data_IF_180368780951
#
_entry.id   IF_180368780951
#
_cell.length_a   1.000
_cell.length_b   1.000
_cell.length_c   1.000
_cell.angle_alpha   90.00
_cell.angle_beta   90.00
_cell.angle_gamma   90.00
#
_symmetry.space_group_name_H-M   'P 1'
#
loop_
_entity.id
_entity.type
_entity.pdbx_description
1 polymer ?
#
# COMPACT_ATOMS: atom_id res chain seq x y z
N UNK A 1 -19.45 -13.55 -1.86
CA UNK A 1 -18.70 -12.58 -2.26
C UNK A 1 -17.64 -12.96 -1.24
N UNK A 2 -15.85 -12.70 -1.77
CA UNK A 2 -15.37 -11.88 -0.51
C UNK A 2 -15.93 -10.94 0.55
N UNK A 3 -16.24 -10.48 1.46
CA UNK A 3 -16.63 -9.32 2.42
C UNK A 3 -15.54 -8.85 2.34
N UNK A 4 -14.56 -8.13 1.26
CA UNK A 4 -13.46 -7.00 1.12
C UNK A 4 -14.48 -6.07 1.89
N UNK A 5 -14.06 -5.39 3.30
CA UNK A 5 -14.52 -4.28 3.91
C UNK A 5 -14.21 -2.75 3.34
N UNK A 6 -14.88 -1.95 3.31
CA UNK A 6 -15.19 -1.04 2.68
C UNK A 6 -13.90 -0.05 3.04
N UNK A 7 -13.44 -0.33 4.09
CA UNK A 7 -11.40 0.16 4.36
C UNK A 7 -10.77 -0.43 3.54
N UNK A 8 -10.73 -1.58 3.48
CA UNK A 8 -9.69 -2.64 2.53
C UNK A 8 -9.87 -1.97 1.88
N UNK A 9 -10.99 -1.59 0.94
CA UNK A 9 -10.83 -1.10 -0.76
C UNK A 9 -10.51 -0.29 -0.84
N UNK A 10 -10.40 0.90 0.31
CA UNK A 10 -9.73 2.60 0.08
C UNK A 10 -8.69 2.50 0.33
N UNK A 11 -7.83 1.33 1.27
CA UNK A 11 -6.21 1.09 1.06
C UNK A 11 -5.87 0.79 -0.07
N UNK A 12 -6.49 -0.16 -0.29
CA UNK A 12 -5.72 -1.05 -2.10
C UNK A 12 -6.16 -0.04 -2.88
N UNK A 13 -6.64 1.13 -2.68
CA UNK A 13 -7.06 2.37 -3.77
C UNK A 13 -6.34 2.84 -3.73
N UNK A 14 -5.26 3.53 -2.69
CA UNK A 14 -4.52 4.24 -1.67
C UNK A 14 -2.99 3.44 -2.28
N UNK A 15 -3.12 2.35 -2.21
CA UNK A 15 -2.12 1.41 -2.55
C UNK A 15 -1.71 1.49 -4.03
N UNK A 16 -2.68 1.26 -5.37
CA UNK A 16 -2.51 1.50 -6.26
C UNK A 16 -2.02 2.64 -6.87
N UNK A 17 -2.33 3.42 -6.34
CA UNK A 17 -2.33 4.92 -6.73
C UNK A 17 -0.52 5.34 -6.29
N UNK A 18 0.03 4.99 -5.19
CA UNK A 18 1.61 4.44 -4.90
C UNK A 18 1.89 4.05 -6.09
N UNK A 19 1.65 3.07 -6.22
CA UNK A 19 2.00 2.11 -7.43
C UNK A 19 2.45 2.40 -8.29
N UNK A 20 1.52 3.00 -9.17
CA UNK A 20 1.24 4.53 -10.21
C UNK A 20 2.22 5.20 -10.37
N UNK A 21 2.07 6.07 -9.20
CA UNK A 21 3.15 7.12 -8.64
C UNK A 21 4.62 6.33 -8.79
N UNK A 22 5.20 5.48 -8.29
CA UNK A 22 6.31 4.94 -7.99
C UNK A 22 6.80 4.44 -10.05
N UNK A 23 5.92 3.59 -10.46
CA UNK A 23 6.17 3.23 -12.00
C UNK A 23 6.83 4.61 -13.00
N UNK A 24 5.82 5.73 -12.62
CA UNK A 24 6.21 7.23 -13.19
C UNK A 24 7.47 7.75 -13.00
N UNK A 25 7.62 7.65 -11.60
CA UNK A 25 8.71 8.16 -11.24
C UNK A 25 9.97 6.99 -11.92
N UNK A 26 9.76 5.50 -12.29
CA UNK A 26 10.53 4.85 -12.31
C UNK A 26 10.87 4.99 -13.55
N UNK A 27 10.15 5.53 -14.59
CA UNK A 27 10.17 5.27 -16.10
C UNK A 27 10.61 6.52 -16.17
N UNK A 28 10.22 7.66 -16.03
CA UNK A 28 10.66 9.19 -16.06
C UNK A 28 11.87 9.75 -15.53
N UNK A 29 12.23 8.97 -14.64
CA UNK A 29 13.45 9.02 -13.46
C UNK A 29 13.47 10.24 -12.63
N UNK A 30 13.60 9.62 -11.21
CA UNK A 30 13.61 10.64 -10.61
C UNK A 30 14.17 12.10 -10.22
N UNK A 31 15.18 12.56 -11.56
CA UNK A 31 15.58 13.56 -11.59
C UNK A 31 14.74 14.77 -12.55
N UNK A 32 13.57 13.75 -13.36
CA UNK A 32 12.75 14.88 -13.46
C UNK A 32 11.15 14.86 -13.37
N UNK A 33 11.55 14.14 -11.78
CA UNK A 33 10.11 14.35 -11.00
C UNK A 33 10.31 16.11 -10.52
N UNK A 34 8.76 16.12 -10.81
CA UNK A 34 8.48 17.51 -10.83
C UNK A 34 7.58 18.22 -9.29
N UNK A 35 7.25 19.26 -8.71
CA UNK A 35 6.50 19.61 -8.10
C UNK A 35 5.73 18.88 -7.83
N UNK A 36 4.83 18.43 -8.95
CA UNK A 36 3.10 18.03 -8.69
C UNK A 36 3.54 16.44 -8.84
N UNK A 37 4.65 15.73 -8.78
CA UNK A 37 5.12 14.37 -8.09
C UNK A 37 5.23 14.76 -6.63
N UNK A 38 6.09 15.52 -6.40
CA UNK A 38 6.45 15.80 -4.93
C UNK A 38 5.11 15.80 -4.27
N UNK A 39 4.36 16.90 -4.83
CA UNK A 39 2.80 16.90 -3.67
C UNK A 39 1.94 15.58 -3.86
N UNK A 40 2.25 14.97 -4.53
CA UNK A 40 1.50 13.47 -4.60
C UNK A 40 2.25 12.31 -3.69
N UNK A 41 3.70 12.52 -4.06
CA UNK A 41 4.33 11.57 -2.16
C UNK A 41 3.87 12.29 -1.34
N UNK A 42 3.93 13.67 -1.12
CA UNK A 42 3.34 14.39 0.44
C UNK A 42 2.56 13.93 0.90
N UNK A 43 1.14 13.64 -0.13
CA UNK A 43 -0.58 13.37 -0.13
C UNK A 43 -0.44 12.12 0.63
N UNK A 44 0.36 11.01 -0.19
CA UNK A 44 0.33 9.90 0.20
C UNK A 44 1.20 9.18 1.35
N UNK A 45 2.00 10.14 1.82
CA UNK A 45 2.74 9.96 2.93
C UNK A 45 1.91 10.47 4.38
N UNK A 46 1.22 11.43 4.14
CA UNK A 46 0.19 12.21 4.63
C UNK A 46 -1.31 10.99 4.97
N UNK A 47 -1.97 10.02 3.71
CA UNK A 47 -2.81 9.23 3.52
C UNK A 47 -2.45 7.86 4.61
N UNK A 48 -0.88 7.38 4.30
CA UNK A 48 -0.52 6.03 4.83
C UNK A 48 -0.19 6.57 6.65
N UNK A 49 0.22 7.81 7.09
CA UNK A 49 0.05 8.39 8.64
C UNK A 49 -1.33 8.12 8.41
N UNK A 50 -2.53 8.15 8.02
CA UNK A 50 -3.82 8.35 8.62
C UNK A 50 -4.23 7.23 9.08
N UNK A 51 -3.74 6.07 8.28
CA UNK A 51 -4.24 4.71 8.55
C UNK A 51 -3.73 3.91 8.99
N UNK A 52 -2.53 4.36 10.20
CA UNK A 52 -1.76 4.13 11.04
C UNK A 52 -0.52 3.34 10.29
N UNK A 53 -0.31 3.24 9.06
CA UNK A 53 0.89 2.79 8.47
C UNK A 53 2.06 3.56 8.53
N UNK A 54 2.56 3.79 9.82
CA UNK A 54 3.92 4.64 9.85
C UNK A 54 4.92 4.34 9.21
N UNK A 55 4.95 3.30 9.12
CA UNK A 55 6.27 2.58 8.67
C UNK A 55 6.41 3.19 7.04
N UNK A 56 5.43 2.66 6.47
CA UNK A 56 5.19 3.27 4.51
C UNK A 56 5.26 4.57 4.65
N UNK A 57 4.95 5.56 5.48
CA UNK A 57 4.86 7.01 5.53
C UNK A 57 6.31 7.70 5.60
N UNK A 58 6.89 6.41 6.64
CA UNK A 58 8.53 7.42 6.88
C UNK A 58 8.88 7.11 5.65
N UNK A 59 8.97 5.63 4.93
CA UNK A 59 9.60 5.61 3.50
C UNK A 59 9.32 6.84 2.40
N UNK A 60 8.22 6.74 2.56
CA UNK A 60 8.01 8.30 1.59
C UNK A 60 8.17 9.44 1.49
N UNK A 61 8.24 9.78 3.12
CA UNK A 61 9.05 11.05 3.53
C UNK A 61 10.85 11.28 2.83
N UNK A 62 10.95 9.59 3.16
CA UNK A 62 12.50 9.77 3.22
C UNK A 62 12.92 9.72 1.69
N UNK A 63 11.83 9.31 1.10
CA UNK A 63 11.89 9.30 -0.68
C UNK A 63 11.73 10.84 -0.91
N UNK A 64 10.64 11.38 -0.79
CA UNK A 64 10.34 12.77 -0.75
C UNK A 64 11.61 14.05 -0.72
N UNK A 65 11.97 13.58 0.27
CA UNK A 65 12.87 14.54 0.52
C UNK A 65 14.20 14.17 -0.12
N UNK A 66 14.66 13.14 -0.42
CA UNK A 66 15.96 12.60 -1.03
C UNK A 66 15.51 12.71 -2.81
N UNK A 67 14.13 12.99 -3.50
CA UNK A 67 14.25 14.03 -4.94
C UNK A 67 14.31 14.98 -4.20
N UNK A 68 13.74 15.84 -3.45
CA UNK A 68 13.79 17.43 -3.10
C UNK A 68 15.10 17.88 -3.11
N UNK A 69 15.70 17.23 -2.69
CA UNK A 69 17.34 17.42 -2.40
C UNK A 69 18.27 16.80 -3.70
N UNK A 70 17.91 16.19 -4.47
CA UNK A 70 18.36 15.36 -5.72
C UNK A 70 19.66 14.85 -4.86
N UNK A 71 19.73 13.86 -4.16
CA UNK A 71 20.30 12.92 -3.46
C UNK A 71 20.95 12.03 -4.53
N UNK A 72 21.88 11.16 -4.30
CA UNK A 72 22.33 10.41 -5.15
C UNK A 72 21.32 8.87 -5.21
N UNK A 73 20.89 8.65 -3.46
CA UNK A 73 20.38 7.76 -2.89
C UNK A 73 19.34 7.06 -3.34
N UNK A 74 18.39 8.73 -3.90
CA UNK A 74 16.52 8.97 -3.98
C UNK A 74 16.06 7.29 -4.88
N UNK A 75 17.23 6.76 -5.66
CA UNK A 75 16.54 5.49 -6.53
C UNK A 75 16.91 4.16 -5.35
N UNK A 76 17.66 4.41 -4.38
CA UNK A 76 17.71 3.43 -3.38
C UNK A 76 16.57 3.49 -2.66
N UNK A 77 15.92 4.36 -1.85
CA UNK A 77 14.72 4.87 -1.43
C UNK A 77 13.48 4.85 -2.32
N UNK A 78 13.44 4.66 -3.16
CA UNK A 78 12.51 4.41 -4.12
C UNK A 78 12.03 2.99 -4.39
N UNK A 79 12.86 1.98 -4.32
CA UNK A 79 13.08 0.73 -4.53
C UNK A 79 12.93 0.35 -2.92
N UNK A 80 13.51 0.82 -2.30
CA UNK A 80 12.77 0.23 -0.25
C UNK A 80 11.56 0.56 -0.62
N UNK A 81 10.88 1.73 -0.62
CA UNK A 81 9.20 1.85 -0.26
C UNK A 81 8.72 1.42 -1.26
N UNK A 82 8.72 0.94 -2.67
CA UNK A 82 8.02 0.22 -3.39
C UNK A 82 8.26 -1.24 -2.89
N UNK A 83 9.44 -1.98 -2.72
CA UNK A 83 9.45 -3.18 -2.07
C UNK A 83 8.37 -3.70 -0.64
N UNK A 84 8.60 -2.58 0.62
CA UNK A 84 7.52 -2.42 1.55
C UNK A 84 6.36 -2.23 1.49
N UNK A 85 6.06 -1.27 0.37
CA UNK A 85 4.20 -1.04 -0.43
C UNK A 85 3.74 -2.39 -0.66
N UNK A 86 4.73 -3.51 -1.94
CA UNK A 86 4.29 -4.47 -2.08
C UNK A 86 4.29 -5.50 -1.06
N UNK A 87 5.12 -5.48 0.09
CA UNK A 87 4.34 -6.71 1.04
C UNK A 87 3.76 -6.60 1.88
N UNK A 88 3.39 -5.13 2.12
CA UNK A 88 1.84 -4.61 2.70
C UNK A 88 1.15 -5.14 2.46
N UNK A 89 0.91 -4.98 1.18
CA UNK A 89 -0.28 -5.04 -0.02
C UNK A 89 -0.53 -6.53 0.11
N UNK A 90 0.09 -7.28 0.06
CA UNK A 90 0.24 -8.80 0.29
C UNK A 90 -0.08 -9.52 1.33
N UNK A 91 0.27 -8.98 2.68
CA UNK A 91 -0.20 -9.39 4.01
C UNK A 91 -1.70 -8.91 4.44
N UNK A 92 -1.55 -7.92 3.42
CA UNK A 92 -3.38 -7.28 3.96
C UNK A 92 -4.72 -8.28 3.19
N UNK A 93 -3.79 -8.54 1.76
CA UNK A 93 -4.41 -9.61 0.81
C UNK A 93 -4.92 -10.80 1.76
N UNK A 94 -3.48 -11.53 2.24
CA UNK A 94 -3.45 -12.47 3.10
C UNK A 94 -4.39 -12.54 4.37
N UNK A 95 -4.80 -11.84 5.00
CA UNK A 95 -5.62 -11.26 5.91
C UNK A 95 -6.87 -11.48 5.39
N UNK A 96 -6.92 -10.49 4.54
CA UNK A 96 -8.81 -10.27 4.07
C UNK A 96 -8.95 -12.14 3.32
N UNK A 97 -8.26 -13.12 2.74
CA UNK A 97 -8.33 -13.87 2.33
C UNK A 97 -8.90 -15.02 3.72
N UNK A 98 -8.03 -15.21 4.68
CA UNK A 98 -7.56 -15.50 5.59
C UNK A 98 -9.58 -15.31 6.57
N UNK A 99 -9.72 -13.70 7.07
CA UNK A 99 -10.90 -13.61 7.70
C UNK A 99 -12.04 -14.51 6.55
N UNK A 100 -12.04 -14.26 4.87
CA UNK A 100 -13.18 -14.95 4.29
C UNK A 100 -13.34 -16.72 4.43
N UNK A 101 -11.73 -17.03 4.40
CA UNK A 101 -11.90 -19.21 4.80
C UNK A 101 -11.58 -19.38 6.23
N UNK A 102 -11.87 -18.77 7.14
CA UNK A 102 -12.47 -18.36 8.20
C UNK A 102 -14.08 -18.57 8.72
N UNK A 103 -14.68 -17.66 7.91
CA UNK A 103 -15.84 -17.50 7.94
C UNK A 103 -16.46 -18.50 6.83
N UNK A 104 -16.29 -19.27 5.85
CA UNK A 104 -16.81 -20.45 5.41
C UNK A 104 -16.40 -21.65 5.81
N UNK A 105 -14.97 -21.58 6.79
CA UNK A 105 -15.26 -22.93 7.26
C UNK A 105 -16.17 -23.37 8.26
N UNK A 106 -16.56 -22.10 9.10
CA UNK A 106 -17.72 -21.78 9.97
C UNK A 106 -18.95 -22.12 9.94
N UNK A 107 -19.10 -21.66 8.50
CA UNK A 107 -20.51 -21.82 7.62
C UNK A 107 -20.87 -23.25 7.51
N UNK A 108 -19.62 -23.89 7.36
CA UNK A 108 -19.48 -25.83 6.91
C UNK A 108 -20.17 -25.91 7.99
N UNK A 109 -19.51 -26.09 9.37
CA UNK A 109 -19.59 -26.33 10.73
C UNK A 109 -21.13 -26.20 11.48
N UNK A 110 -21.48 -24.99 10.68
CA UNK A 110 -23.06 -24.66 11.28
C UNK A 110 -24.18 -25.87 10.60
N UNK A 111 -24.07 -26.14 9.33
CA UNK A 111 -24.83 -26.63 8.43
C UNK A 111 -24.75 -28.17 8.99
N UNK A 112 -23.56 -28.81 9.82
CA UNK A 112 -23.86 -30.08 10.10
C UNK A 112 -24.26 -30.13 11.53
N UNK A 113 -24.61 -29.33 11.72
CA UNK A 113 -25.12 -29.07 13.54
C UNK A 113 -26.65 -28.37 13.59
N UNK A 114 -27.43 -28.56 11.95
CA UNK A 114 -28.52 -28.04 11.38
C UNK A 114 -28.68 -28.97 11.08
N UNK A 115 -28.41 -30.39 10.34
CA UNK A 115 -28.74 -31.82 10.16
C UNK A 115 -28.81 -32.78 11.15
N UNK A 116 -28.44 -32.23 12.15
CA UNK A 116 -28.31 -33.44 13.47
C UNK A 116 -29.63 -33.10 14.42
#
# INVERSE_FOLDING_TARGET
MPMITQEHEEILQTIESVNHLFEDLIIRGLQTAKSDSLLSIKSMQEEFSRIGAIYIANLLEILYNSIEHNEKNAASHLLRAQTALRLFERILTMEAIGDDFNLLISSFDQDERSQK
#
